data_IF_634839978638
#
_entry.id   IF_634839978638
#
_cell.length_a   1.000
_cell.length_b   1.000
_cell.length_c   1.000
_cell.angle_alpha   90.00
_cell.angle_beta   90.00
_cell.angle_gamma   90.00
#
_symmetry.space_group_name_H-M   'P 1'
#
loop_
_entity.id
_entity.type
_entity.pdbx_description
1 polymer ?
#
# COMPACT_ATOMS: atom_id res chain seq x y z
N UNK A 1 -12.50 -25.52 -13.81
CA UNK A 1 -11.28 -23.93 -14.36
C UNK A 1 -10.65 -24.27 -13.31
N UNK A 2 -9.02 -25.09 -13.43
CA UNK A 2 -7.99 -25.20 -12.37
C UNK A 2 -7.54 -23.62 -11.82
N UNK A 3 -7.32 -23.57 -10.55
CA UNK A 3 -7.05 -22.15 -10.24
C UNK A 3 -5.56 -22.51 -10.52
N UNK A 4 -4.97 -21.35 -11.44
CA UNK A 4 -3.34 -21.17 -11.41
C UNK A 4 -2.46 -20.60 -10.30
N UNK A 5 -3.63 -20.24 -9.11
CA UNK A 5 -2.99 -19.69 -8.00
C UNK A 5 -2.84 -20.71 -7.07
N UNK A 6 -1.78 -21.41 -6.85
CA UNK A 6 -1.43 -22.21 -6.14
C UNK A 6 -0.79 -20.85 -4.88
N UNK A 7 -0.94 -21.90 -3.03
CA UNK A 7 0.33 -20.96 -2.62
C UNK A 7 0.99 -19.64 -3.50
N UNK A 8 1.35 -18.83 -2.70
CA UNK A 8 1.79 -18.46 -1.37
C UNK A 8 0.23 -17.40 -0.95
N UNK A 9 -0.34 -17.34 -0.19
CA UNK A 9 -1.35 -16.36 0.14
C UNK A 9 -0.95 -15.31 0.84
N UNK A 10 -1.70 -14.22 0.40
CA UNK A 10 -0.95 -13.09 1.16
C UNK A 10 -0.97 -12.78 2.34
N UNK A 11 0.52 -12.44 2.94
CA UNK A 11 0.64 -12.06 4.29
C UNK A 11 -0.14 -11.79 5.33
N UNK A 12 -0.63 -12.18 6.65
CA UNK A 12 -0.82 -11.74 7.73
C UNK A 12 -0.13 -10.11 7.60
N UNK A 13 -1.25 -9.41 8.24
CA UNK A 13 -0.16 -7.86 8.96
C UNK A 13 0.23 -8.39 10.76
N UNK A 14 1.85 -8.39 10.97
CA UNK A 14 1.53 -8.60 12.04
C UNK A 14 2.10 -7.29 12.72
N UNK A 15 2.50 -7.53 14.19
CA UNK A 15 2.80 -6.27 15.27
C UNK A 15 4.36 -6.18 14.90
N UNK A 16 4.07 -4.70 15.25
CA UNK A 16 5.27 -3.95 15.02
C UNK A 16 6.93 -4.65 16.27
N UNK A 17 6.38 -5.53 16.67
CA UNK A 17 7.35 -6.46 17.72
C UNK A 17 7.67 -7.16 16.91
N UNK A 18 7.49 -7.78 15.74
CA UNK A 18 7.61 -9.00 15.02
C UNK A 18 8.90 -8.11 13.44
N UNK A 19 10.06 -8.36 13.71
CA UNK A 19 11.30 -7.63 12.95
C UNK A 19 10.93 -7.80 11.32
N UNK A 20 9.92 -8.75 11.09
CA UNK A 20 9.70 -8.89 9.58
C UNK A 20 8.12 -7.46 8.84
N UNK A 21 7.76 -7.18 10.04
CA UNK A 21 6.52 -6.28 10.17
C UNK A 21 6.30 -5.21 9.08
N UNK A 22 7.75 -4.78 8.76
CA UNK A 22 7.68 -3.62 7.65
C UNK A 22 7.95 -4.13 6.36
N UNK A 23 8.93 -5.30 6.39
CA UNK A 23 9.48 -5.98 4.86
C UNK A 23 8.19 -6.50 4.47
N UNK A 24 7.05 -7.25 5.71
CA UNK A 24 5.76 -8.32 4.65
C UNK A 24 4.73 -6.96 4.31
N UNK A 25 4.97 -5.75 4.39
CA UNK A 25 3.91 -4.39 4.15
C UNK A 25 3.46 -4.84 1.98
N UNK A 26 4.50 -5.25 1.49
CA UNK A 26 4.89 -5.53 0.15
C UNK A 26 4.09 -6.77 -0.18
N UNK A 27 3.75 -8.06 0.64
CA UNK A 27 3.20 -9.01 0.67
C UNK A 27 1.64 -9.28 1.66
N UNK A 28 1.14 -7.92 2.18
CA UNK A 28 0.22 -7.84 2.72
C UNK A 28 -1.15 -7.67 1.94
N UNK A 29 -2.74 -7.89 2.17
CA UNK A 29 -3.56 -7.24 1.72
C UNK A 29 -4.02 -6.26 2.22
N UNK A 30 -3.10 -5.27 2.82
CA UNK A 30 -3.43 -4.02 3.39
C UNK A 30 -2.75 -3.15 2.19
N UNK A 31 -3.85 -1.61 1.53
CA UNK A 31 -3.67 -1.21 0.88
C UNK A 31 -1.81 -0.95 0.62
N UNK A 32 -1.79 -0.51 -1.18
CA UNK A 32 -0.28 -0.51 -0.98
C UNK A 32 0.34 -1.43 -1.47
N UNK A 33 -0.67 -2.52 -2.13
CA UNK A 33 -0.18 -3.68 -2.39
C UNK A 33 0.86 -3.59 -4.07
N UNK A 34 1.66 -3.56 -4.29
CA UNK A 34 2.26 -3.22 -4.76
C UNK A 34 2.07 -4.00 -6.53
N UNK A 35 1.77 -3.36 -7.96
CA UNK A 35 1.29 -4.14 -8.79
C UNK A 35 2.26 -4.12 -9.99
N UNK A 36 2.10 -4.84 -10.77
CA UNK A 36 2.92 -5.27 -12.20
C UNK A 36 1.99 -6.09 -13.32
N UNK A 37 1.41 -5.66 -14.01
CA UNK A 37 0.71 -6.33 -14.97
C UNK A 37 1.62 -7.20 -15.80
N UNK A 38 1.22 -8.64 -16.06
CA UNK A 38 2.30 -9.75 -16.63
C UNK A 38 2.53 -9.10 -17.74
N UNK A 39 1.68 -8.70 -18.59
CA UNK A 39 1.99 -8.06 -20.13
C UNK A 39 2.95 -7.10 -20.21
N UNK A 40 3.12 -6.67 -18.56
CA UNK A 40 4.19 -5.41 -18.65
C UNK A 40 5.70 -5.69 -18.01
N UNK A 41 5.58 -6.93 -18.16
CA UNK A 41 6.87 -6.89 -17.21
C UNK A 41 8.19 -6.55 -17.53
N UNK A 42 8.52 -6.70 -18.43
CA UNK A 42 9.39 -5.85 -19.43
C UNK A 42 10.25 -5.00 -19.06
N UNK A 43 8.70 -4.12 -18.77
CA UNK A 43 8.88 -2.42 -19.31
C UNK A 43 9.08 -1.76 -17.63
N UNK A 44 9.04 -2.58 -16.31
CA UNK A 44 9.70 -2.07 -15.01
C UNK A 44 8.29 -1.11 -14.87
N UNK A 45 7.13 -1.61 -15.66
CA UNK A 45 5.92 -0.39 -14.79
C UNK A 45 5.68 -1.40 -13.69
N UNK A 46 5.39 -0.43 -12.88
CA UNK A 46 4.60 -0.59 -11.73
C UNK A 46 3.94 0.35 -10.93
N UNK A 47 2.70 0.13 -10.06
CA UNK A 47 2.23 1.06 -9.68
C UNK A 47 1.62 0.12 -8.41
N UNK A 48 0.29 0.72 -7.74
CA UNK A 48 0.12 0.12 -6.41
C UNK A 48 -2.05 -0.60 -6.63
N UNK A 49 -2.26 -0.92 -5.52
CA UNK A 49 -4.13 -1.25 -5.60
C UNK A 49 -4.01 0.12 -4.73
N UNK A 50 -5.11 0.52 -5.22
CA UNK A 50 -5.94 1.57 -5.00
C UNK A 50 -7.30 1.39 -3.68
N UNK A 51 -8.10 0.94 -3.99
CA UNK A 51 -8.97 0.38 -2.85
C UNK A 51 -9.26 -1.04 -3.61
N UNK A 52 -9.50 -1.69 -2.45
CA UNK A 52 -11.23 -2.93 -2.91
C UNK A 52 -12.08 -2.70 -2.52
N UNK A 53 -13.34 -3.38 -3.17
CA UNK A 53 -14.59 -2.99 -3.15
C UNK A 53 -14.83 -4.56 -3.51
N UNK A 54 -16.11 -5.05 -2.72
CA UNK A 54 -16.86 -6.26 -3.31
C UNK A 54 -18.10 -6.06 -4.92
N UNK A 55 -18.10 -7.58 -5.65
CA UNK A 55 -18.99 -6.75 -6.15
C UNK A 55 -20.31 -7.42 -5.59
N UNK A 56 -21.48 -6.85 -5.32
CA UNK A 56 -22.58 -6.87 -4.94
C UNK A 56 -23.40 -8.18 -6.03
N UNK A 57 -23.21 -8.14 -6.97
CA UNK A 57 -23.99 -8.72 -8.40
C UNK A 57 -22.70 -9.48 -9.10
N UNK A 58 -22.71 -10.21 -9.86
CA UNK A 58 -21.72 -11.07 -10.73
C UNK A 58 -22.58 -10.78 -12.21
N UNK A 59 -21.94 -11.11 -13.07
CA UNK A 59 -22.14 -10.32 -14.56
C UNK A 59 -23.62 -10.75 -14.93
N UNK A 60 -24.34 -12.08 -14.24
CA UNK A 60 -25.17 -12.97 -14.26
C UNK A 60 -26.31 -12.31 -13.35
N UNK A 61 -26.16 -11.18 -12.85
CA UNK A 61 -27.27 -10.69 -11.68
C UNK A 61 -27.41 -11.55 -10.28
N UNK A 62 -26.61 -12.68 -10.25
CA UNK A 62 -26.66 -13.16 -9.34
C UNK A 62 -25.69 -12.46 -8.09
N UNK A 63 -25.91 -12.98 -6.39
CA UNK A 63 -25.25 -12.39 -5.52
C UNK A 63 -23.63 -12.77 -5.89
N UNK A 64 -22.46 -12.27 -5.96
CA UNK A 64 -21.12 -12.54 -6.30
C UNK A 64 -20.55 -12.40 -5.26
N UNK A 65 -19.07 -12.98 -4.76
CA UNK A 65 -18.48 -13.43 -3.50
C UNK A 65 -17.27 -12.92 -4.15
N UNK A 66 -16.75 -12.54 -5.60
CA UNK A 66 -15.71 -11.62 -5.53
C UNK A 66 -15.54 -10.17 -5.12
N UNK A 67 -14.40 -9.95 -4.72
CA UNK A 67 -13.65 -8.81 -4.67
C UNK A 67 -12.92 -7.84 -5.57
N UNK A 68 -13.21 -7.04 -5.91
CA UNK A 68 -12.59 -6.52 -6.88
C UNK A 68 -11.63 -5.65 -6.39
N UNK A 69 -10.92 -4.69 -7.01
CA UNK A 69 -9.77 -3.45 -6.83
C UNK A 69 -9.57 -2.91 -7.61
N UNK A 70 -9.57 -1.34 -7.74
CA UNK A 70 -8.76 -0.58 -8.56
C UNK A 70 -7.63 0.21 -8.86
N UNK A 71 -7.20 0.32 -9.43
CA UNK A 71 -5.57 1.23 -9.84
C UNK A 71 -5.69 1.62 -11.17
N UNK A 72 -4.78 2.28 -11.49
CA UNK A 72 -4.43 3.42 -13.18
C UNK A 72 -4.59 2.62 -13.91
N UNK A 73 -5.11 3.23 -15.16
CA UNK A 73 -4.76 2.10 -16.21
C UNK A 73 -3.95 1.94 -16.73
N UNK A 74 -2.85 2.96 -16.89
CA UNK A 74 -1.27 2.78 -16.94
C UNK A 74 -0.59 2.20 -15.98
N UNK A 75 -1.01 1.72 -15.22
CA UNK A 75 -0.29 0.45 -14.20
C UNK A 75 -0.27 -0.51 -14.89
N UNK A 76 -1.45 -1.20 -15.48
CA UNK A 76 -2.65 -2.02 -15.66
C UNK A 76 -2.45 -2.68 -17.81
N UNK A 77 -2.31 -1.81 -18.22
CA UNK A 77 -1.85 -1.48 -19.83
C UNK A 77 -1.33 -0.57 -20.39
N UNK A 78 -0.07 -1.02 -21.45
CA UNK A 78 -0.22 -0.17 -22.70
C UNK A 78 -0.54 0.87 -23.50
N UNK A 79 -1.79 0.04 -23.67
CA UNK A 79 -2.91 0.50 -24.35
C UNK A 79 -3.79 1.42 -23.77
N UNK A 80 -3.21 2.41 -23.21
CA UNK A 80 -3.75 3.25 -22.59
C UNK A 80 -4.71 4.51 -23.23
N UNK A 81 -4.52 4.14 -24.44
CA UNK A 81 -6.01 4.97 -25.56
C UNK A 81 -7.03 3.96 -25.81
N UNK A 82 -6.94 2.58 -25.85
CA UNK A 82 -7.96 1.67 -25.86
C UNK A 82 -8.58 0.95 -24.82
N UNK A 83 -10.06 0.98 -25.08
CA UNK A 83 -11.26 0.34 -23.95
C UNK A 83 -10.61 -0.79 -23.61
N UNK A 84 -10.42 -1.67 -22.40
CA UNK A 84 -10.81 -3.12 -22.22
C UNK A 84 -11.67 -3.56 -21.32
N UNK A 85 -12.27 -4.29 -21.70
CA UNK A 85 -13.46 -4.92 -20.59
C UNK A 85 -13.18 -6.71 -21.06
N UNK A 86 -12.64 -6.90 -19.80
CA UNK A 86 -12.55 -8.44 -19.89
C UNK A 86 -14.58 -9.22 -20.49
N UNK A 87 -14.54 -9.76 -21.24
CA UNK A 87 -15.72 -10.30 -21.25
C UNK A 87 -16.76 -11.51 -20.77
N UNK A 88 -15.24 -12.63 -20.43
CA UNK A 88 -15.76 -13.60 -19.43
C UNK A 88 -15.73 -14.95 -20.55
N UNK A 89 -15.85 -14.49 -22.04
CA UNK A 89 -16.50 -15.54 -22.67
C UNK A 89 -15.52 -16.70 -22.91
N UNK A 90 -15.96 -18.10 -23.07
CA UNK A 90 -15.04 -19.21 -22.90
C UNK A 90 -14.03 -19.24 -24.19
N UNK A 91 -12.58 -19.56 -23.85
CA UNK A 91 -11.31 -19.14 -24.40
C UNK A 91 -11.10 -17.65 -24.60
N UNK A 92 -11.38 -17.07 -24.22
CA UNK A 92 -10.90 -15.27 -23.41
C UNK A 92 -9.57 -15.51 -22.46
N UNK A 93 -8.46 -14.99 -22.88
CA UNK A 93 -7.28 -14.85 -22.32
C UNK A 93 -7.29 -13.73 -20.75
N UNK A 94 -7.43 -14.58 -19.79
CA UNK A 94 -7.35 -13.48 -18.34
C UNK A 94 -5.83 -12.57 -18.84
N UNK A 95 -5.68 -11.30 -18.65
CA UNK A 95 -4.42 -10.29 -18.29
C UNK A 95 -4.45 -10.68 -16.77
N UNK A 96 -3.55 -11.43 -16.66
CA UNK A 96 -3.10 -11.37 -14.93
C UNK A 96 -2.10 -10.28 -14.43
N UNK A 97 -2.77 -9.70 -13.19
CA UNK A 97 -1.47 -8.83 -12.26
C UNK A 97 -0.68 -9.48 -11.35
N UNK A 98 0.36 -9.48 -11.28
CA UNK A 98 1.51 -9.68 -10.31
C UNK A 98 1.80 -8.86 -8.98
N UNK A 99 1.50 -9.37 -8.07
CA UNK A 99 2.14 -9.10 -6.83
C UNK A 99 3.49 -8.76 -6.91
N UNK A 100 4.26 -7.28 -6.81
CA UNK A 100 5.55 -7.00 -7.06
C UNK A 100 5.78 -7.65 -8.42
N UNK A 101 6.69 -6.20 -9.37
CA UNK A 101 7.33 -6.74 -10.43
C UNK A 101 8.52 -7.11 -10.08
N UNK A 102 9.44 -7.83 -10.96
CA UNK A 102 10.74 -8.35 -10.52
C UNK A 102 11.65 -7.62 -9.85
N UNK A 103 11.92 -6.18 -9.97
CA UNK A 103 12.59 -5.47 -9.67
C UNK A 103 11.63 -5.28 -8.44
N UNK A 104 10.85 -4.79 -8.03
CA UNK A 104 9.78 -4.93 -6.85
C UNK A 104 10.43 -6.00 -5.15
N UNK A 105 10.35 -7.30 -6.15
CA UNK A 105 9.93 -8.42 -5.46
C UNK A 105 11.63 -8.83 -4.83
N UNK A 106 12.56 -8.61 -5.88
CA UNK A 106 14.15 -8.24 -5.41
C UNK A 106 14.53 -7.17 -4.74
N UNK A 107 14.40 -5.81 -4.46
CA UNK A 107 14.48 -4.93 -3.86
C UNK A 107 14.09 -5.50 -2.48
N UNK A 108 12.19 -6.23 -2.42
CA UNK A 108 12.05 -6.66 -1.04
C UNK A 108 13.16 -7.83 -0.04
N UNK A 109 14.10 -8.40 -1.20
CA UNK A 109 14.93 -9.66 -0.77
C UNK A 109 16.37 -8.82 -0.23
N UNK A 110 16.30 -7.80 -0.61
CA UNK A 110 17.77 -7.36 -0.66
C UNK A 110 17.39 -6.42 1.10
N UNK A 111 16.35 -5.87 0.89
CA UNK A 111 15.52 -4.93 2.16
C UNK A 111 16.02 -6.09 3.27
N UNK A 112 14.88 -7.40 2.75
CA UNK A 112 15.65 -8.28 3.90
C UNK A 112 16.75 -8.56 4.11
N UNK A 113 17.46 -8.66 3.56
CA UNK A 113 18.94 -9.56 3.72
C UNK A 113 19.89 -8.08 4.42
N UNK A 114 19.51 -6.96 3.77
CA UNK A 114 20.11 -5.93 4.76
C UNK A 114 19.30 -5.68 6.28
N UNK A 115 18.80 -5.92 6.67
CA UNK A 115 17.85 -6.16 8.09
C UNK A 115 18.68 -7.22 8.95
N UNK A 116 18.66 -8.12 8.21
CA UNK A 116 19.02 -9.57 8.71
C UNK A 116 20.95 -9.35 8.96
N UNK A 117 21.21 -8.58 8.26
CA UNK A 117 22.43 -8.35 8.50
C UNK A 117 23.15 -7.14 9.29
N UNK A 118 21.70 -6.55 9.69
CA UNK A 118 22.41 -5.18 10.84
C UNK A 118 21.98 -5.82 11.81
N UNK A 119 21.14 -7.06 12.03
CA UNK A 119 20.47 -7.80 13.47
C UNK A 119 21.31 -8.81 13.70
N UNK A 120 22.17 -9.32 12.92
CA UNK A 120 23.43 -9.72 12.76
C UNK A 120 24.51 -9.05 13.46
N UNK A 121 24.62 -8.21 13.18
CA UNK A 121 25.52 -7.32 13.72
C UNK A 121 25.58 -6.30 15.17
N UNK A 122 24.16 -6.22 15.53
CA UNK A 122 23.51 -5.65 16.77
C UNK A 122 23.82 -7.05 17.85
N UNK A 123 23.78 -8.35 17.66
CA UNK A 123 23.87 -9.42 18.22
C UNK A 123 25.74 -9.48 18.52
N UNK A 124 26.01 -9.29 17.97
CA UNK A 124 27.55 -9.56 17.62
C UNK A 124 27.80 -8.32 18.86
N UNK A 125 27.47 -6.83 18.65
CA UNK A 125 27.70 -5.82 19.21
C UNK A 125 27.18 -5.86 20.50
N UNK A 126 26.05 -6.56 21.25
CA UNK A 126 25.74 -6.89 22.17
C UNK A 126 26.47 -8.03 23.20
N UNK A 127 26.73 -8.99 22.28
CA UNK A 127 27.44 -10.29 22.65
C UNK A 127 28.66 -9.60 23.87
N UNK A 128 29.56 -8.99 22.66
CA UNK A 128 30.95 -8.04 22.92
C UNK A 128 30.65 -7.02 24.44
N UNK A 129 29.34 -6.26 24.39
CA UNK A 129 29.35 -5.29 25.17
C UNK A 129 28.83 -6.15 26.83
N UNK A 130 28.31 -7.61 26.70
CA UNK A 130 28.10 -8.30 27.93
C UNK A 130 28.82 -9.03 28.34
N UNK A 131 30.30 -9.03 27.36
CA UNK A 131 31.43 -10.37 28.15
C UNK A 131 32.18 -8.80 28.55
N UNK A 132 32.58 -7.83 28.33
CA UNK A 132 33.34 -6.77 28.51
C UNK A 132 32.30 -6.13 30.17
N UNK A 133 31.54 -6.31 30.43
CA UNK A 133 30.52 -5.92 31.74
C UNK A 133 30.85 -7.35 32.77
N UNK A 134 30.78 -8.84 32.29
CA UNK A 134 30.96 -9.72 32.85
C UNK A 134 32.53 -9.57 33.39
N UNK A 135 33.53 -9.51 32.48
CA UNK A 135 35.06 -9.57 32.86
C UNK A 135 35.10 -8.42 34.28
N UNK A 136 34.53 -7.15 34.47
CA UNK A 136 34.93 -6.13 35.13
C UNK A 136 33.58 -5.71 36.05
N UNK A 137 33.20 -6.67 36.93
CA UNK A 137 32.16 -6.69 37.92
C UNK A 137 32.44 -5.83 38.86
N UNK A 138 31.65 -4.44 39.30
CA UNK A 138 31.96 -4.03 40.39
C UNK A 138 32.10 -4.62 41.77
N UNK A 139 33.02 -4.00 42.69
CA UNK A 139 33.67 -4.86 43.78
C UNK A 139 32.41 -4.60 44.72
N UNK A 140 31.57 -4.32 44.54
CA UNK A 140 30.34 -4.26 45.43
C UNK A 140 29.07 -4.03 44.64
N UNK A 141 27.56 -4.47 45.25
CA UNK A 141 26.31 -3.95 44.75
C UNK A 141 25.86 -3.16 44.13
N UNK A 142 25.87 -3.38 42.90
CA UNK A 142 25.35 -1.90 42.32
C UNK A 142 24.43 -2.11 41.54
N UNK A 143 23.12 -1.28 41.74
CA UNK A 143 21.80 -1.70 41.03
C UNK A 143 22.26 -0.65 39.76
N UNK A 144 23.02 -0.29 39.16
CA UNK A 144 22.54 0.36 37.57
C UNK A 144 23.44 -0.62 36.86
N UNK A 145 24.69 -1.48 37.06
CA UNK A 145 25.36 -2.44 36.88
C UNK A 145 24.38 -3.46 36.49
N UNK A 146 23.36 -3.81 37.68
CA UNK A 146 22.97 -5.44 37.45
C UNK A 146 21.47 -5.16 36.47
N UNK A 147 21.21 -3.39 36.27
CA UNK A 147 20.40 -3.11 35.45
C UNK A 147 20.73 -3.14 33.77
N UNK A 148 21.79 -2.48 33.86
CA UNK A 148 22.81 -2.85 31.93
C UNK A 148 23.29 -3.72 31.86
N UNK A 149 23.31 -4.96 32.66
CA UNK A 149 23.41 -6.41 32.88
C UNK A 149 22.66 -7.35 31.96
N UNK A 150 21.39 -7.01 33.07
CA UNK A 150 20.08 -7.32 32.23
C UNK A 150 19.48 -6.48 30.98
N UNK A 151 19.83 -5.79 30.74
CA UNK A 151 19.30 -4.80 29.51
C UNK A 151 19.94 -5.30 28.24
N UNK A 152 21.06 -5.30 28.40
CA UNK A 152 22.27 -6.10 27.34
C UNK A 152 21.93 -7.79 27.20
N UNK A 153 21.49 -8.64 28.29
CA UNK A 153 21.23 -9.91 27.83
C UNK A 153 20.13 -9.74 27.32
N UNK A 154 18.39 -8.83 27.36
CA UNK A 154 17.70 -8.80 27.08
C UNK A 154 17.78 -8.75 25.35
N UNK A 155 18.87 -7.48 25.21
CA UNK A 155 18.74 -6.78 23.71
C UNK A 155 19.52 -7.84 22.85
N UNK A 156 20.41 -8.80 23.96
CA UNK A 156 21.17 -9.85 22.64
C UNK A 156 20.50 -10.93 22.53
N UNK A 157 19.33 -11.56 23.68
CA UNK A 157 18.73 -12.28 23.27
C UNK A 157 17.30 -11.91 22.31
N UNK A 158 17.23 -10.71 22.23
CA UNK A 158 16.29 -10.45 20.96
C UNK A 158 16.96 -10.47 20.01
N UNK A 159 17.95 -9.53 19.74
CA UNK A 159 18.69 -9.79 18.35
C UNK A 159 18.81 -11.04 17.61
N UNK A 160 19.17 -12.02 18.55
CA UNK A 160 19.70 -13.66 18.22
C UNK A 160 17.92 -14.11 17.58
N UNK A 161 17.04 -13.86 18.58
CA UNK A 161 15.68 -14.30 18.02
C UNK A 161 15.07 -13.53 16.55
N UNK A 162 15.40 -12.37 16.61
CA UNK A 162 15.33 -11.46 15.41
C UNK A 162 15.91 -12.38 13.95
N UNK A 163 16.83 -12.49 14.17
CA UNK A 163 18.09 -12.94 13.66
C UNK A 163 17.20 -14.46 12.81
N UNK A 164 16.86 -15.23 13.43
CA UNK A 164 16.26 -16.68 13.29
C UNK A 164 14.97 -16.41 12.59
N UNK A 165 14.17 -15.33 13.02
CA UNK A 165 12.79 -14.93 12.15
C UNK A 165 13.07 -14.29 10.74
N UNK A 166 14.13 -13.48 10.90
CA UNK A 166 14.49 -12.80 9.42
C UNK A 166 14.93 -13.80 8.20
N UNK A 167 16.10 -15.02 9.20
CA UNK A 167 16.29 -15.69 7.97
C UNK A 167 15.04 -16.61 7.72
N UNK A 168 14.28 -17.12 8.35
CA UNK A 168 13.37 -18.10 7.97
C UNK A 168 12.50 -17.21 6.92
N UNK A 169 12.01 -16.07 7.39
CA UNK A 169 11.51 -14.99 6.63
C UNK A 169 11.88 -15.46 4.96
N UNK A 170 13.43 -15.16 4.96
CA UNK A 170 14.00 -15.11 3.51
C UNK A 170 13.76 -16.68 3.18
N UNK A 171 14.25 -17.41 3.76
CA UNK A 171 13.51 -18.74 3.68
C UNK A 171 12.24 -18.93 2.78
N UNK A 172 11.05 -18.17 3.38
CA UNK A 172 9.94 -18.81 2.87
C UNK A 172 9.47 -17.66 1.32
N UNK A 173 10.09 -16.31 1.75
CA UNK A 173 10.12 -15.66 0.20
C UNK A 173 11.09 -16.14 -0.85
N UNK A 174 12.06 -16.99 -0.30
CA UNK A 174 12.39 -17.35 -1.57
C UNK A 174 11.89 -18.75 -2.34
N UNK A 175 11.31 -19.57 -1.30
CA UNK A 175 10.52 -20.99 -1.50
C UNK A 175 8.98 -20.94 -1.87
N UNK A 176 8.51 -19.69 -1.75
CA UNK A 176 7.05 -19.75 -2.40
C UNK A 176 6.91 -18.14 -2.63
N UNK A 177 7.98 -17.48 -2.92
CA UNK A 177 7.20 -15.76 -3.79
C UNK A 177 7.96 -15.77 -4.77
N UNK A 178 9.18 -16.46 -5.02
CA UNK A 178 10.17 -16.52 -6.27
C UNK A 178 9.51 -16.34 -7.45
N UNK A 179 8.71 -17.73 -7.46
CA UNK A 179 8.08 -17.87 -8.94
C UNK A 179 6.95 -16.51 -9.14
N UNK A 180 7.35 -15.99 -10.67
CA UNK A 180 6.36 -14.74 -11.05
C UNK A 180 4.86 -15.16 -11.24
N UNK A 181 4.54 -16.53 -11.30
CA UNK A 181 3.14 -17.10 -11.52
C UNK A 181 2.88 -17.23 -9.81
N UNK A 182 3.69 -17.54 -8.98
CA UNK A 182 3.03 -17.59 -7.66
C UNK A 182 2.61 -16.67 -7.14
N UNK A 183 2.77 -15.49 -7.85
CA UNK A 183 2.60 -14.17 -7.45
C UNK A 183 1.44 -13.33 -8.22
N UNK A 184 0.93 -14.13 -9.28
CA UNK A 184 -0.28 -13.97 -9.62
C UNK A 184 -1.43 -13.83 -9.06
N UNK A 185 -2.47 -11.81 -8.60
CA UNK A 185 -2.87 -12.28 -7.21
C UNK A 185 -4.46 -11.39 -7.91
N UNK A 186 -4.41 -11.23 -9.23
CA UNK A 186 -5.76 -10.74 -9.88
C UNK A 186 -5.31 -11.34 -11.57
N UNK A 187 -6.32 -10.56 -11.83
CA UNK A 187 -6.85 -10.18 -13.67
C UNK A 187 -7.52 -9.03 -14.11
N UNK A 188 -7.02 -8.69 -14.73
CA UNK A 188 -8.27 -6.83 -15.54
C UNK A 188 -9.33 -7.50 -15.74
N UNK A 189 -10.51 -6.74 -15.24
CA UNK A 189 -11.75 -7.00 -15.33
C UNK A 189 -12.23 -5.51 -15.92
N UNK A 190 -12.04 -4.84 -16.24
CA UNK A 190 -12.50 -3.12 -16.68
C UNK A 190 -11.24 -2.53 -16.80
N UNK A 191 -10.98 -2.14 -18.30
CA UNK A 191 -9.90 -0.48 -17.75
C UNK A 191 -10.37 0.11 -18.91
N UNK A 192 -11.48 1.22 -18.85
CA UNK A 192 -11.21 2.38 -19.95
C UNK A 192 -10.31 2.77 -20.76
N UNK A 193 -10.25 3.89 -22.00
CA UNK A 193 -9.15 4.36 -22.21
C UNK A 193 -9.27 5.69 -21.34
N UNK A 194 -7.91 5.63 -21.08
CA UNK A 194 -7.19 7.90 -20.22
C UNK A 194 -8.20 8.78 -21.55
N UNK A 195 -8.59 9.21 -20.58
CA UNK A 195 -9.51 10.25 -21.08
C UNK A 195 -9.62 11.73 -20.00
N UNK A 196 -9.41 12.89 -20.49
CA UNK A 196 -10.09 14.24 -19.70
C UNK A 196 -11.05 14.57 -19.76
N UNK A 197 -11.58 14.21 -20.71
CA UNK A 197 -13.37 15.04 -22.22
C UNK A 197 -14.18 13.68 -21.75
N UNK A 198 -13.82 12.65 -20.82
CA UNK A 198 -15.03 11.97 -20.11
C UNK A 198 -16.41 12.96 -19.21
N UNK A 199 -16.01 13.99 -19.17
CA UNK A 199 -17.38 14.63 -18.70
C UNK A 199 -16.46 16.20 -18.57
N UNK A 200 -18.13 17.22 -18.72
CA UNK A 200 -17.87 18.60 -18.70
C UNK A 200 -16.62 18.86 -17.22
N UNK A 201 -16.41 17.96 -15.78
CA UNK A 201 -15.32 18.53 -15.14
C UNK A 201 -14.46 18.26 -15.58
N UNK A 202 -13.99 17.64 -16.37
CA UNK A 202 -12.73 17.28 -16.98
C UNK A 202 -11.40 16.63 -15.91
N UNK A 203 -11.60 15.74 -15.34
CA UNK A 203 -10.79 15.14 -14.05
C UNK A 203 -10.46 13.98 -14.95
N UNK A 204 -9.01 13.57 -14.86
CA UNK A 204 -8.53 12.81 -15.37
C UNK A 204 -9.07 11.09 -15.08
N UNK A 205 -9.74 10.51 -16.08
CA UNK A 205 -10.25 9.03 -16.44
C UNK A 205 -9.22 8.27 -16.41
N UNK A 206 -8.43 7.98 -15.17
CA UNK A 206 -7.21 7.01 -15.33
C UNK A 206 -7.19 6.11 -14.51
N UNK A 207 -7.84 5.03 -14.80
CA UNK A 207 -8.59 3.90 -13.76
C UNK A 207 -8.43 2.45 -14.59
N UNK A 208 -8.16 1.23 -14.16
CA UNK A 208 -8.53 -0.11 -14.36
C UNK A 208 -8.78 -1.34 -13.22
N UNK A 209 -9.84 -2.09 -12.89
CA UNK A 209 -10.77 -2.72 -12.31
C UNK A 209 -9.83 -3.56 -12.35
N UNK A 210 -10.07 -5.03 -11.52
CA UNK A 210 -9.26 -6.28 -11.37
C UNK A 210 -10.02 -6.83 -10.52
N UNK A 211 -10.35 -8.42 -10.81
CA UNK A 211 -10.87 -9.05 -9.88
C UNK A 211 -10.08 -9.95 -9.54
N UNK A 212 -9.88 -9.99 -8.07
CA UNK A 212 -8.76 -10.59 -6.76
C UNK A 212 -8.84 -11.82 -7.62
N UNK A 213 -7.95 -12.64 -7.16
CA UNK A 213 -7.99 -13.73 -7.20
C UNK A 213 -8.10 -14.57 -5.35
N UNK A 214 -9.35 -15.09 -4.99
CA UNK A 214 -9.90 -15.31 -3.86
C UNK A 214 -9.22 -16.12 -2.82
N UNK A 215 -8.71 -17.16 -3.26
CA UNK A 215 -7.83 -18.07 -2.60
C UNK A 215 -6.32 -17.65 -2.37
N UNK A 216 -5.99 -16.47 -2.85
CA UNK A 216 -5.16 -15.68 -2.27
C UNK A 216 -4.91 -14.57 -1.20
N UNK A 217 -6.53 -14.09 -1.16
CA UNK A 217 -6.78 -13.14 -0.15
C UNK A 217 -7.85 -13.38 0.97
N UNK A 218 -8.66 -14.68 1.09
CA UNK A 218 -9.43 -15.04 1.55
C UNK A 218 -9.22 -14.91 3.35
N UNK A 219 -8.04 -15.05 3.71
CA UNK A 219 -7.46 -15.48 5.25
C UNK A 219 -6.93 -14.52 5.50
N UNK A 220 -6.52 -13.21 5.14
CA UNK A 220 -5.76 -12.46 5.52
C UNK A 220 -6.21 -10.46 4.93
N UNK A 221 -7.73 -11.03 4.01
CA UNK A 221 -8.28 -9.48 3.74
C UNK A 221 -8.61 -9.05 5.29
N UNK A 222 -8.65 -7.69 5.60
CA UNK A 222 -9.27 -6.95 6.03
C UNK A 222 -10.06 -5.92 5.80
N UNK A 223 -10.75 -5.65 4.26
CA UNK A 223 -10.51 -4.30 3.44
C UNK A 223 -9.76 -3.61 3.37
N UNK A 224 -10.47 -2.39 2.98
CA UNK A 224 -9.22 -1.13 2.86
C UNK A 224 -8.94 -0.62 3.73
N UNK A 225 -7.66 -1.04 4.28
CA UNK A 225 -6.72 -0.44 5.86
C UNK A 225 -5.58 -0.14 4.63
N UNK A 226 -4.84 0.61 5.55
CA UNK A 226 -3.51 1.50 5.24
C UNK A 226 -2.52 1.21 7.07
N UNK A 227 -1.27 0.57 6.68
CA UNK A 227 -0.62 0.17 7.51
C UNK A 227 0.25 1.29 7.77
N UNK A 228 0.20 1.92 9.30
CA UNK A 228 0.79 2.95 10.00
C UNK A 228 2.70 2.62 10.68
N UNK A 229 2.54 1.60 10.74
CA UNK A 229 3.81 1.07 11.68
C UNK A 229 4.62 1.00 10.46
N UNK A 230 5.81 2.10 10.10
CA UNK A 230 6.62 2.05 9.24
C UNK A 230 7.80 2.90 9.80
N UNK A 231 7.47 3.89 8.67
CA UNK A 231 9.06 4.55 8.54
C UNK A 231 8.44 6.16 9.83
N UNK A 232 7.70 6.54 10.24
CA UNK A 232 7.41 7.21 11.15
C UNK A 232 6.67 6.61 12.72
N UNK A 233 7.14 7.10 13.69
CA UNK A 233 6.75 6.64 14.81
C UNK A 233 5.21 7.13 15.14
N UNK A 234 4.79 6.43 15.95
CA UNK A 234 3.04 6.83 16.65
C UNK A 234 3.11 8.39 16.73
N UNK A 235 4.09 9.23 17.64
CA UNK A 235 4.48 10.59 17.69
C UNK A 235 4.22 11.54 16.74
N UNK A 236 5.51 11.09 15.68
CA UNK A 236 5.39 11.79 14.42
C UNK A 236 4.09 11.51 13.43
N UNK A 237 3.35 10.65 13.57
CA UNK A 237 2.03 10.51 12.91
C UNK A 237 1.02 11.30 13.60
N UNK A 238 0.84 11.41 14.27
CA UNK A 238 -0.10 12.47 15.44
C UNK A 238 0.18 14.06 15.00
N UNK A 239 2.00 14.27 14.90
CA UNK A 239 2.24 15.78 15.05
C UNK A 239 1.89 15.95 13.59
N UNK A 240 2.21 15.03 12.55
CA UNK A 240 2.01 15.38 11.07
C UNK A 240 0.59 16.03 10.67
N UNK A 241 -0.53 14.74 11.45
CA UNK A 241 -2.02 15.05 11.11
C UNK A 241 -2.71 16.19 12.02
N UNK A 242 -1.73 16.45 13.35
CA UNK A 242 -2.09 17.28 14.24
C UNK A 242 -0.72 18.67 14.14
N UNK A 243 -0.77 19.67 13.56
CA UNK A 243 0.32 20.81 13.84
C UNK A 243 0.10 21.73 14.54
N UNK A 244 -1.37 21.88 14.93
CA UNK A 244 -1.77 22.69 15.81
C UNK A 244 -2.64 22.07 17.42
N UNK A 245 -1.93 22.08 18.66
CA UNK A 245 -2.71 21.37 19.40
C UNK A 245 -3.63 22.05 19.99
N UNK A 246 -3.94 23.31 19.60
CA UNK A 246 -5.44 24.01 20.35
C UNK A 246 -6.77 23.27 19.50
N UNK A 247 -6.44 22.60 18.62
CA UNK A 247 -7.47 21.82 18.28
C UNK A 247 -7.84 20.18 18.49
N UNK A 248 -8.92 19.68 19.22
CA UNK A 248 -9.23 18.31 19.71
C UNK A 248 -8.62 17.49 18.56
N UNK A 249 -8.01 16.69 18.16
CA UNK A 249 -7.64 15.24 17.28
C UNK A 249 -9.12 14.85 16.95
N UNK A 250 -9.03 14.66 15.02
CA UNK A 250 -9.93 13.91 14.57
C UNK A 250 -9.17 12.64 14.07
N UNK A 251 -8.46 12.21 14.23
CA UNK A 251 -7.66 11.24 13.67
C UNK A 251 -7.48 10.75 15.30
N UNK A 252 -7.83 9.49 15.31
CA UNK A 252 -7.16 8.87 16.66
C UNK A 252 -5.89 7.61 15.97
N UNK A 253 -4.58 7.62 16.12
CA UNK A 253 -3.41 6.66 15.69
C UNK A 253 -4.39 5.20 16.33
N UNK A 254 -4.69 4.22 15.76
CA UNK A 254 -4.97 2.67 15.76
C UNK A 254 -4.22 2.10 16.20
N UNK A 255 -4.77 1.22 17.47
CA UNK A 255 -3.89 0.43 18.49
C UNK A 255 -3.05 -1.03 17.40
N UNK A 256 -3.69 -0.69 16.00
CA UNK A 256 -3.05 -2.22 15.14
C UNK A 256 -2.18 -1.55 14.29
N UNK A 257 -2.38 -0.30 14.18
CA UNK A 257 -1.38 0.23 13.44
C UNK A 257 -2.31 0.17 12.44
N UNK A 258 -3.14 0.12 11.57
CA UNK A 258 -4.38 -0.06 10.70
C UNK A 258 -5.18 0.66 10.53
N UNK A 259 -5.11 1.60 9.83
CA UNK A 259 -6.45 3.31 9.59
C UNK A 259 -7.28 2.31 8.22
N UNK A 260 -8.51 2.41 9.01
CA UNK A 260 -9.43 2.08 7.57
C UNK A 260 -9.73 3.45 6.88
N UNK A 261 -9.74 3.34 5.95
CA UNK A 261 -10.59 4.27 4.64
C UNK A 261 -11.70 3.86 4.55
N UNK A 262 -12.54 5.11 4.64
CA UNK A 262 -13.61 4.74 4.46
C UNK A 262 -14.07 6.46 3.70
N UNK A 263 -15.31 6.27 2.93
CA UNK A 263 -15.90 7.22 2.56
C UNK A 263 -15.19 8.23 1.69
N UNK A 264 -15.08 9.48 0.88
CA UNK A 264 -14.49 10.22 0.44
C UNK A 264 -14.82 11.54 0.74
N UNK A 265 -14.18 12.37 0.55
CA UNK A 265 -13.40 14.24 0.36
C UNK A 265 -14.99 14.21 -0.45
N UNK A 266 -15.92 15.66 0.18
CA UNK A 266 -16.70 16.01 -0.58
C UNK A 266 -16.10 16.67 -1.61
N UNK A 267 -16.28 17.19 -2.75
CA UNK A 267 -16.02 17.94 -3.87
C UNK A 267 -14.91 19.30 -3.50
N UNK A 268 -16.04 19.89 -2.72
CA UNK A 268 -15.49 21.61 -2.23
C UNK A 268 -14.72 21.18 -1.03
N UNK A 269 -14.86 20.20 -0.16
CA UNK A 269 -13.79 20.44 1.21
C UNK A 269 -12.48 20.29 0.68
N UNK A 270 -11.28 21.08 1.63
CA UNK A 270 -10.22 21.09 1.44
C UNK A 270 -9.55 20.05 2.93
N UNK A 271 -8.90 19.17 2.35
CA UNK A 271 -8.36 18.32 3.11
C UNK A 271 -6.86 18.50 3.51
N UNK A 272 -6.43 19.03 4.44
CA UNK A 272 -5.08 19.44 5.08
C UNK A 272 -4.43 19.22 6.48
N UNK A 273 -3.74 18.41 6.59
CA UNK A 273 -2.86 17.26 5.85
C UNK A 273 -3.56 16.39 5.50
N UNK A 274 -2.72 15.86 3.71
CA UNK A 274 -3.34 14.90 3.03
C UNK A 274 -2.17 13.51 3.45
N UNK A 275 -1.99 12.28 3.89
CA UNK A 275 -1.18 11.47 3.66
C UNK A 275 -1.57 10.31 2.16
N UNK A 276 -0.52 9.51 2.36
CA UNK A 276 -0.23 8.08 1.32
C UNK A 276 0.71 7.49 2.01
N UNK A 277 0.37 5.80 1.54
CA UNK A 277 1.37 5.06 2.43
C UNK A 277 1.51 3.93 1.50
N UNK A 278 3.14 3.77 0.82
CA UNK A 278 3.05 2.98 -0.20
C UNK A 278 4.80 2.87 -0.71
N UNK A 279 4.96 1.82 -1.73
CA UNK A 279 6.50 0.63 -1.74
C UNK A 279 7.59 1.76 -2.11
N UNK A 280 7.53 2.91 -3.33
CA UNK A 280 8.19 3.74 -3.44
C UNK A 280 9.05 4.68 -2.49
N UNK A 281 8.30 5.66 -1.97
CA UNK A 281 7.91 6.55 -0.52
C UNK A 281 8.02 6.27 0.87
N UNK A 282 7.42 5.01 1.20
CA UNK A 282 6.48 4.67 2.37
C UNK A 282 5.63 5.76 2.45
N UNK A 283 5.21 5.38 3.75
CA UNK A 283 4.17 6.41 3.98
C UNK A 283 4.37 7.83 4.23
N UNK A 284 3.95 8.80 3.44
CA UNK A 284 4.63 10.29 3.14
C UNK A 284 2.83 11.46 3.86
N UNK A 285 3.46 12.49 3.67
CA UNK A 285 2.42 13.51 3.93
C UNK A 285 2.94 14.78 3.18
N UNK A 286 1.69 14.95 2.79
CA UNK A 286 1.32 16.20 2.05
C UNK A 286 0.28 17.28 2.05
N UNK A 287 0.99 18.49 1.48
CA UNK A 287 -0.76 19.61 1.38
C UNK A 287 -1.50 19.50 0.23
N UNK A 288 -2.78 19.07 0.61
CA UNK A 288 -3.40 19.17 -0.90
C UNK A 288 -3.37 21.20 -0.83
N UNK A 289 -3.49 21.58 -2.49
CA UNK A 289 -3.42 22.75 -2.57
C UNK A 289 -5.27 23.46 -2.46
N UNK A 290 -5.34 24.71 -2.30
CA UNK A 290 -6.57 25.10 -2.03
C UNK A 290 -6.93 25.25 -3.40
N UNK A 291 -6.18 25.71 -4.70
CA UNK A 291 -6.99 25.70 -5.65
C UNK A 291 -6.37 24.40 -6.33
N UNK A 292 -7.41 23.66 -7.69
CA UNK A 292 -7.54 22.47 -8.36
C UNK A 292 -6.42 23.24 -9.35
N UNK A 293 -5.68 21.74 -9.57
CA UNK A 293 -4.32 21.88 -10.55
C UNK A 293 -4.82 21.84 -11.82
N UNK A 294 -4.61 22.54 -12.79
CA UNK A 294 -5.21 22.65 -14.24
C UNK A 294 -3.57 22.24 -15.01
N UNK A 295 -4.07 20.96 -15.25
CA UNK A 295 -2.77 20.17 -15.73
C UNK A 295 -2.65 20.43 -17.50
N UNK A 296 -1.83 20.94 -17.82
CA UNK A 296 -1.66 20.75 -19.84
C UNK A 296 -0.52 19.72 -20.44
N UNK A 297 -0.98 19.02 -20.70
CA UNK A 297 0.06 18.30 -21.83
C UNK A 297 -0.02 19.19 -23.26
N UNK A 298 0.88 19.50 -23.44
CA UNK A 298 1.26 19.93 -25.08
C UNK A 298 0.14 19.29 -26.10
N UNK A 299 -0.29 17.84 -26.33
CA UNK A 299 -1.06 17.26 -27.50
C UNK A 299 -2.18 16.82 -26.91
N UNK A 300 -2.57 16.43 -26.07
CA UNK A 300 -3.96 15.59 -25.04
C UNK A 300 -4.61 16.30 -24.48
N UNK A 301 -4.91 17.20 -24.44
CA UNK A 301 -5.96 18.41 -23.76
C UNK A 301 -5.95 18.51 -22.38
N UNK A 302 -6.12 19.45 -21.39
CA UNK A 302 -6.23 19.89 -20.02
C UNK A 302 -7.23 19.24 -19.18
N UNK A 303 -6.79 18.73 -18.21
CA UNK A 303 -7.14 18.12 -17.00
C UNK A 303 -7.17 18.48 -15.87
N UNK A 304 -8.33 18.73 -14.99
CA UNK A 304 -7.98 19.56 -13.31
C UNK A 304 -7.77 18.41 -12.51
N UNK A 305 -7.50 18.67 -11.29
CA UNK A 305 -6.79 17.50 -10.89
C UNK A 305 -6.74 17.75 -9.05
N UNK A 306 -6.77 17.04 -8.58
CA UNK A 306 -5.83 17.10 -6.23
C UNK A 306 -4.42 17.33 -6.48
N UNK A 307 -3.86 18.41 -6.81
CA UNK A 307 -3.10 18.88 -6.50
C UNK A 307 -2.33 18.82 -5.06
N UNK A 308 -1.15 17.75 -4.72
CA UNK A 308 -0.46 17.70 -3.32
C UNK A 308 0.72 18.32 -3.58
N UNK A 309 1.26 19.10 -2.64
CA UNK A 309 2.09 19.63 -2.27
C UNK A 309 3.18 18.67 -1.19
N UNK A 310 4.24 18.70 -1.45
CA UNK A 310 5.51 18.16 -0.62
C UNK A 310 5.21 18.80 1.33
N UNK A 311 5.03 18.06 2.13
CA UNK A 311 4.76 18.38 3.50
C UNK A 311 6.54 18.46 4.08
N UNK A 312 6.40 19.78 4.81
CA UNK A 312 8.06 19.79 5.41
C UNK A 312 9.23 19.85 4.67
N UNK A 313 10.08 20.08 5.50
CA UNK A 313 11.57 19.84 4.60
C UNK A 313 12.24 18.84 4.58
N UNK A 314 13.95 18.61 4.38
CA UNK A 314 14.05 17.67 4.20
C UNK A 314 13.81 16.39 4.93
N UNK A 315 13.31 16.95 6.07
CA UNK A 315 12.91 15.08 6.95
C UNK A 315 11.97 14.41 6.66
N UNK A 316 11.07 14.38 5.70
CA UNK A 316 9.84 13.99 4.81
C UNK A 316 9.63 13.36 3.48
N UNK A 317 10.48 14.26 2.92
CA UNK A 317 11.21 13.75 1.57
C UNK A 317 9.95 14.32 0.72
N UNK A 318 10.05 13.41 -0.57
CA UNK A 318 8.89 14.20 -1.45
C UNK A 318 8.19 13.07 -1.43
N UNK A 319 6.75 13.83 -1.05
CA UNK A 319 5.25 12.96 -1.09
C UNK A 319 5.03 11.97 -2.39
N UNK A 320 5.71 11.52 -3.48
CA UNK A 320 5.90 10.66 -4.32
C UNK A 320 6.86 10.01 -5.40
N UNK A 321 6.52 9.45 -5.52
CA UNK A 321 8.08 8.47 -6.62
C UNK A 321 7.44 7.90 -7.67
N UNK A 322 8.13 7.44 -8.65
CA UNK A 322 7.84 6.23 -9.73
C UNK A 322 7.47 5.10 -8.91
N UNK A 323 6.30 4.66 -9.52
CA UNK A 323 6.01 3.52 -8.69
C UNK A 323 4.70 3.62 -7.93
N UNK A 324 4.60 4.96 -7.14
CA UNK A 324 3.69 5.41 -6.26
C UNK A 324 2.24 5.14 -7.46
N UNK A 325 1.69 5.45 -8.38
CA UNK A 325 0.97 5.15 -9.10
C UNK A 325 -0.02 4.64 -8.05
N UNK A 326 -1.47 4.78 -8.58
CA UNK A 326 -2.65 4.56 -7.97
C UNK A 326 -2.68 4.44 -6.48
N UNK A 327 -2.01 5.53 -5.84
CA UNK A 327 -2.19 5.22 -4.23
C UNK A 327 -3.26 6.30 -3.75
N UNK A 328 -3.91 5.31 -2.90
CA UNK A 328 -4.84 6.45 -2.17
C UNK A 328 -3.91 7.27 -1.60
N UNK A 329 -4.53 8.85 -1.59
CA UNK A 329 -4.29 9.92 -1.15
C UNK A 329 -5.68 10.26 0.42
N UNK A 330 -5.39 9.97 1.51
CA UNK A 330 -6.38 9.70 2.13
C UNK A 330 -5.94 11.24 3.61
N UNK A 331 -7.34 11.59 4.20
CA UNK A 331 -7.06 12.37 5.11
C UNK A 331 -7.03 12.14 6.27
N UNK A 332 -7.04 13.09 7.62
CA UNK A 332 -6.98 12.70 8.75
C UNK A 332 -8.34 11.43 9.38
N UNK A 333 -9.08 11.89 8.56
CA UNK A 333 -10.31 10.97 9.00
C UNK A 333 -10.06 9.36 7.78
N UNK A 334 -9.65 9.43 7.72
CA UNK A 334 -9.49 7.71 7.00
C UNK A 334 -10.02 8.38 5.37
N UNK A 335 -10.79 9.73 4.64
CA UNK A 335 -11.60 9.67 4.09
C UNK A 335 -10.20 9.34 2.35
N UNK A 336 -10.78 9.01 1.53
CA UNK A 336 -10.05 9.14 0.39
C UNK A 336 -10.57 10.16 -0.37
N UNK A 337 -9.08 11.36 -0.81
CA UNK A 337 -8.92 12.68 -1.32
C UNK A 337 -8.80 12.87 -2.74
N UNK A 338 -8.08 11.32 -3.28
CA UNK A 338 -7.33 11.23 -4.37
C UNK A 338 -6.83 9.87 -4.90
N UNK A 339 -6.63 9.67 -6.05
CA UNK A 339 -6.31 8.52 -6.62
C UNK A 339 -5.07 9.40 -7.26
N UNK A 340 -3.93 8.81 -6.80
CA UNK A 340 -2.08 9.82 -7.38
C UNK A 340 -2.73 8.97 -8.72
N UNK A 341 -2.09 9.63 -10.19
CA UNK A 341 -1.52 8.99 -11.33
C UNK A 341 -0.49 9.96 -11.74
N UNK A 342 0.09 11.21 -11.43
CA UNK A 342 1.38 11.27 -11.92
C UNK A 342 1.61 12.42 -10.81
N UNK A 343 3.17 12.92 -11.02
CA UNK A 343 3.70 14.12 -10.58
C UNK A 343 4.75 15.18 -11.55
N UNK A 344 4.57 16.19 -11.04
CA UNK A 344 6.04 17.49 -11.76
C UNK A 344 6.96 17.13 -11.37
N UNK A 345 7.89 16.22 -11.61
CA UNK A 345 9.48 17.12 -11.13
C UNK A 345 9.80 17.76 -11.71
N UNK A 346 10.85 18.57 -10.68
CA UNK A 346 11.68 19.38 -10.65
C UNK A 346 12.92 18.79 -10.13
N UNK A 347 13.73 18.95 -10.72
CA UNK A 347 15.46 18.49 -10.67
C UNK A 347 14.93 16.55 -10.44
N UNK A 348 15.77 16.31 -9.34
CA UNK A 348 15.75 14.72 -8.72
C UNK A 348 14.61 14.20 -8.06
N UNK A 349 13.78 15.26 -7.87
CA UNK A 349 12.16 15.55 -6.59
C UNK A 349 11.13 15.63 -7.34
N UNK A 350 9.96 15.27 -7.23
CA UNK A 350 8.52 15.46 -7.74
C UNK A 350 7.98 16.97 -6.73
N UNK A 351 8.07 17.35 -7.19
CA UNK A 351 7.98 18.71 -6.03
C UNK A 351 6.17 19.19 -6.63
N UNK A 352 5.62 18.53 -7.23
CA UNK A 352 3.63 18.52 -7.06
C UNK A 352 3.31 17.40 -7.56
N UNK A 353 2.72 16.47 -6.67
CA UNK A 353 2.28 15.67 -6.88
C UNK A 353 0.34 15.57 -7.56
N UNK A 354 -0.46 14.85 -8.68
CA UNK A 354 -1.67 14.88 -9.19
C UNK A 354 -1.94 13.56 -8.89
N UNK A 355 -3.49 13.86 -8.51
CA UNK A 355 -4.50 12.35 -8.28
C UNK A 355 -5.93 13.01 -8.94
N UNK A 356 -6.68 12.15 -9.71
CA UNK A 356 -7.78 11.96 -9.95
C UNK A 356 -8.81 12.04 -8.36
N UNK A 357 -9.69 12.95 -8.53
CA UNK A 357 -10.73 13.23 -7.23
C UNK A 357 -11.02 11.69 -6.57
N UNK A 358 -11.14 11.76 -5.44
CA UNK A 358 -11.38 10.13 -5.12
C UNK A 358 -13.09 10.58 -4.95
N UNK A 359 -14.29 11.14 -4.88
CA UNK A 359 -15.29 11.39 -5.14
C UNK A 359 -15.39 10.98 -6.66
N UNK A 360 -14.70 11.24 -7.53
CA UNK A 360 -14.85 10.72 -9.20
C UNK A 360 -14.63 10.10 -9.55
N UNK A 361 -13.52 9.43 -8.82
CA UNK A 361 -13.15 7.81 -8.50
C UNK A 361 -14.01 6.35 -8.32
N UNK A 362 -14.83 7.07 -7.66
CA UNK A 362 -15.78 6.29 -6.97
C UNK A 362 -17.14 6.16 -7.60
N UNK A 363 -17.53 7.44 -7.98
CA UNK A 363 -18.65 7.76 -9.66
C UNK A 363 -18.06 6.77 -10.33
N UNK A 364 -17.08 7.11 -10.98
CA UNK A 364 -17.01 6.41 -12.25
C UNK A 364 -16.75 4.53 -11.65
N UNK A 365 -16.61 4.13 -10.89
CA UNK A 365 -16.90 2.68 -10.57
C UNK A 365 -18.22 2.20 -10.22
N UNK A 366 -18.73 3.43 -9.57
CA UNK A 366 -20.38 2.96 -9.17
C UNK A 366 -21.22 2.77 -10.52
N UNK A 367 -20.39 4.04 -11.49
CA UNK A 367 -21.74 3.98 -12.81
C UNK A 367 -21.42 2.31 -13.56
N UNK A 368 -20.11 1.60 -13.71
CA UNK A 368 -19.83 0.47 -14.14
C UNK A 368 -19.92 -0.67 -13.23
N UNK A 369 -20.09 -0.78 -11.56
CA UNK A 369 -20.56 -1.40 -11.00
C UNK A 369 -21.31 -0.70 -9.65
N UNK A 370 -22.74 -1.10 -10.40
CA UNK A 370 -23.83 -0.06 -9.25
C UNK A 370 -23.54 -0.50 -7.87
N UNK A 371 -23.34 -2.07 -7.39
CA UNK A 371 -23.65 -2.95 -6.10
C UNK A 371 -22.56 -2.58 -5.61
N UNK A 372 -21.26 -2.17 -5.77
CA UNK A 372 -19.80 -1.97 -5.75
C UNK A 372 -20.23 -1.72 -3.96
N UNK A 373 -19.64 -2.48 -3.05
CA UNK A 373 -19.62 -2.14 -1.56
C UNK A 373 -17.96 -2.05 -1.30
N UNK A 374 -17.31 -1.07 -0.70
CA UNK A 374 -16.68 -0.19 0.16
C UNK A 374 -15.96 -0.82 1.33
N UNK A 375 -17.28 -0.78 2.21
CA UNK A 375 -17.43 -1.05 3.84
C UNK A 375 -16.84 -2.50 3.95
N UNK A 376 -16.74 -3.29 3.13
CA UNK A 376 -17.25 -4.71 3.75
C UNK A 376 -15.65 -4.82 4.30
N UNK A 377 -15.77 -5.53 5.38
CA UNK A 377 -14.07 -6.05 6.20
C UNK A 377 -13.55 -7.39 5.64
N UNK A 378 -14.54 -8.52 5.41
CA UNK A 378 -13.69 -10.27 5.30
C UNK A 378 -14.65 -10.30 4.05
N UNK A 379 -13.60 -10.81 3.29
CA UNK A 379 -13.45 -11.19 1.99
C UNK A 379 -14.50 -11.99 1.58
N UNK A 380 -15.36 -12.47 2.73
CA UNK A 380 -16.59 -13.40 2.42
C UNK A 380 -17.55 -12.97 3.70
N UNK A 381 -19.15 -13.20 3.35
CA UNK A 381 -19.83 -12.92 4.15
C UNK A 381 -20.13 -14.14 5.29
N UNK A 382 -19.70 -14.19 6.39
CA UNK A 382 -20.30 -15.17 7.03
C UNK A 382 -21.97 -16.10 7.08
N UNK A 383 -22.34 -17.00 6.61
CA UNK A 383 -23.34 -17.77 6.17
C UNK A 383 -24.07 -17.61 7.29
N UNK A 384 -23.84 -17.14 8.92
CA UNK A 384 -24.65 -17.10 10.10
C UNK A 384 -25.54 -16.43 10.14
N UNK A 385 -25.38 -15.00 9.36
CA UNK A 385 -26.03 -13.97 9.18
C UNK A 385 -26.90 -13.85 8.70
N UNK A 386 -27.21 -14.31 7.53
CA UNK A 386 -28.83 -14.77 6.46
C UNK A 386 -29.63 -15.82 6.75
N UNK A 387 -30.37 -15.79 8.06
CA UNK A 387 -30.91 -16.46 8.37
C UNK A 387 -32.60 -15.35 9.08
#
# INVERSE_FOLDING_TARGET
>A
MESLAGPPEMMPVTRDTNPTHWLRRALTAALGVPLAAQDMADTDSQGSLGLYFHRGKDRQGNKSKDVLAFTNKHVVSKKTNEDYKYSGRQGERKQYIRNCGHRRFERLLNEARALLAEKLGDAKLFAEQLAELVADPPEEEDADYNRDLKDKEQQLQKAESDVGILDDFLKLLKSTWSDAFDRIIAWIDWAPKIANDADPRRYSRDIGVMTLERDKFVKNFKGNVVYLAGKFTRAEINTCFYPNAANPPVFQYPKDHLLRLSGVVDAAALSNPVAKERQATDLTFGRQSELEAYTCRDLEGSSWEVAVLNWGGNKHGNFSAKGDSSSAIFNAEGKLVALLHSGMPRGMSNHVTFGAPGHYVMELVLEEYPDADFARLKFEEDEATAA
#
